data_IF_752117464536
#
_entry.id   IF_752117464536
#
_cell.length_a   1.000
_cell.length_b   1.000
_cell.length_c   1.000
_cell.angle_alpha   90.00
_cell.angle_beta   90.00
_cell.angle_gamma   90.00
#
_symmetry.space_group_name_H-M   'P 1'
#
loop_
_entity.id
_entity.type
_entity.pdbx_description
1 polymer ?
#
# COMPACT_ATOMS: atom_id res chain seq x y z
N UNK A 1 10.60 23.30 -35.37
CA UNK A 1 11.59 23.05 -34.99
C UNK A 1 11.45 22.53 -33.51
N UNK A 2 11.14 20.91 -33.27
CA UNK A 2 11.36 20.54 -32.32
C UNK A 2 11.98 20.79 -31.22
N UNK A 3 11.88 21.48 -30.09
CA UNK A 3 12.63 21.84 -28.97
C UNK A 3 12.93 20.94 -28.08
N UNK A 4 11.80 20.13 -27.55
CA UNK A 4 11.93 18.75 -26.65
C UNK A 4 10.63 17.97 -26.91
N UNK A 5 10.80 16.51 -26.64
CA UNK A 5 10.19 15.20 -26.53
C UNK A 5 10.19 15.03 -25.22
N UNK A 6 9.18 14.76 -24.79
CA UNK A 6 9.46 13.43 -23.42
C UNK A 6 9.73 12.29 -23.51
N UNK A 7 10.70 11.94 -22.95
CA UNK A 7 11.21 10.75 -22.92
C UNK A 7 10.26 9.50 -22.71
N UNK A 8 10.18 8.47 -22.97
CA UNK A 8 9.43 7.48 -22.90
C UNK A 8 9.04 7.27 -21.42
N UNK A 9 8.25 6.17 -20.64
CA UNK A 9 7.89 5.79 -19.90
C UNK A 9 9.25 5.57 -19.10
N UNK A 10 10.05 4.07 -19.46
CA UNK A 10 10.85 3.54 -19.06
C UNK A 10 12.39 4.58 -18.47
N UNK A 11 12.13 5.51 -20.07
CA UNK A 11 13.24 6.52 -19.66
C UNK A 11 12.94 7.65 -18.35
N UNK A 12 11.72 7.85 -18.23
CA UNK A 12 11.03 8.90 -16.98
C UNK A 12 11.40 8.21 -16.05
N UNK A 13 11.02 7.23 -15.57
CA UNK A 13 11.11 6.04 -14.27
C UNK A 13 12.74 6.28 -14.08
N UNK A 14 13.43 6.02 -14.83
CA UNK A 14 14.71 6.14 -14.32
C UNK A 14 15.39 7.19 -13.65
N UNK A 15 15.17 8.50 -14.20
CA UNK A 15 15.18 10.03 -14.32
C UNK A 15 14.32 10.43 -13.05
N UNK A 16 13.39 9.62 -12.57
CA UNK A 16 12.52 10.10 -11.57
C UNK A 16 12.80 9.21 -10.51
N UNK A 17 13.32 7.81 -10.50
CA UNK A 17 13.62 7.19 -9.26
C UNK A 17 14.67 6.46 -8.92
N UNK A 18 16.04 6.64 -9.88
CA UNK A 18 17.53 6.42 -9.99
C UNK A 18 18.09 7.15 -9.01
N UNK A 19 18.32 6.30 -8.19
CA UNK A 19 19.86 7.22 -6.77
C UNK A 19 20.68 6.90 -6.60
N UNK A 20 21.59 7.40 -5.94
CA UNK A 20 22.75 6.63 -5.58
C UNK A 20 23.14 5.41 -5.10
N UNK A 21 21.89 5.05 -4.21
CA UNK A 21 21.76 3.59 -3.64
C UNK A 21 21.50 2.60 -4.24
N UNK A 22 20.85 3.19 -5.69
CA UNK A 22 20.77 1.80 -6.26
C UNK A 22 21.94 1.26 -7.25
N UNK A 23 21.85 -0.18 -7.13
CA UNK A 23 23.27 -0.95 -7.48
C UNK A 23 23.20 -1.59 -8.84
N UNK A 24 21.60 -1.80 -9.14
CA UNK A 24 21.56 -2.75 -10.17
C UNK A 24 20.24 -2.20 -11.09
N UNK A 25 20.00 -2.13 -12.35
CA UNK A 25 18.78 -1.70 -12.99
C UNK A 25 18.39 -3.17 -14.12
N UNK A 26 17.24 -4.07 -14.11
CA UNK A 26 16.97 -5.07 -14.77
C UNK A 26 15.90 -4.90 -15.61
N UNK A 27 16.51 -4.87 -17.02
CA UNK A 27 15.66 -5.01 -18.36
C UNK A 27 15.33 -5.58 -18.93
N UNK A 28 14.34 -6.28 -19.54
CA UNK A 28 13.39 -7.45 -20.04
C UNK A 28 13.48 -7.13 -21.58
N UNK A 29 13.43 -5.98 -22.16
CA UNK A 29 13.51 -5.54 -23.57
C UNK A 29 15.03 -4.10 -24.13
N UNK A 30 15.42 -5.10 -25.19
CA UNK A 30 16.83 -4.92 -25.46
C UNK A 30 17.13 -2.81 -25.85
N UNK A 31 15.79 -2.49 -26.70
CA UNK A 31 15.65 -1.07 -27.21
C UNK A 31 15.64 -0.32 -26.07
N UNK A 32 14.79 -0.82 -24.75
CA UNK A 32 14.41 -0.22 -23.60
C UNK A 32 15.99 0.02 -22.65
N UNK A 33 16.71 -1.22 -22.48
CA UNK A 33 17.96 -1.09 -21.77
C UNK A 33 19.02 -0.30 -22.43
N UNK A 34 19.12 -0.05 -23.59
CA UNK A 34 19.71 0.58 -24.67
C UNK A 34 19.35 2.29 -24.24
N UNK A 35 18.21 2.81 -24.04
CA UNK A 35 18.00 3.83 -23.64
C UNK A 35 17.77 4.53 -22.23
N UNK A 36 17.79 3.42 -21.65
CA UNK A 36 18.34 3.24 -20.14
C UNK A 36 19.63 3.71 -19.79
N UNK A 37 20.13 2.98 -20.31
CA UNK A 37 22.11 2.85 -20.19
C UNK A 37 22.48 4.13 -20.40
N UNK A 38 21.71 4.86 -21.48
CA UNK A 38 22.13 6.26 -22.20
C UNK A 38 21.91 6.95 -21.23
N UNK A 39 20.59 7.14 -20.88
CA UNK A 39 19.97 7.78 -19.56
C UNK A 39 20.61 7.95 -18.12
N UNK A 40 21.34 6.64 -17.59
CA UNK A 40 22.18 6.30 -16.82
C UNK A 40 23.88 7.19 -16.77
N UNK A 41 24.48 6.85 -17.97
CA UNK A 41 25.40 7.59 -18.18
C UNK A 41 25.56 8.84 -17.88
N UNK A 42 24.54 9.55 -18.54
CA UNK A 42 24.42 11.00 -18.52
C UNK A 42 24.27 11.08 -16.68
N UNK A 43 23.18 10.77 -16.24
CA UNK A 43 23.33 10.82 -14.69
C UNK A 43 24.17 10.52 -14.08
N UNK A 44 24.57 8.90 -14.14
CA UNK A 44 25.43 9.01 -13.06
C UNK A 44 26.98 8.35 -13.76
N UNK A 45 27.84 9.31 -14.18
CA UNK A 45 28.98 9.14 -14.90
C UNK A 45 29.91 8.15 -14.72
N UNK A 46 29.78 8.15 -13.10
CA UNK A 46 30.97 7.35 -12.24
C UNK A 46 30.60 6.05 -11.73
N UNK A 47 29.17 5.44 -12.30
CA UNK A 47 28.65 4.21 -12.08
C UNK A 47 28.80 3.94 -13.19
N UNK A 48 29.68 2.34 -13.04
CA UNK A 48 29.97 1.40 -14.16
C UNK A 48 28.54 0.76 -14.65
N UNK A 49 28.59 0.03 -15.22
CA UNK A 49 27.71 -0.81 -16.06
C UNK A 49 26.17 -1.30 -14.75
N UNK A 50 25.50 0.06 -15.53
CA UNK A 50 24.41 -0.45 -13.88
C UNK A 50 23.06 -1.13 -14.14
N UNK A 51 23.01 -1.31 -16.18
CA UNK A 51 22.08 -1.50 -16.37
C UNK A 51 22.27 -3.02 -17.32
N UNK A 52 21.56 -4.19 -16.73
CA UNK A 52 21.23 -5.34 -17.00
C UNK A 52 20.33 -5.71 -17.92
N UNK A 53 20.53 -6.07 -19.31
CA UNK A 53 19.77 -6.74 -19.56
C UNK A 53 19.28 -8.46 -19.51
N UNK A 54 17.87 -8.66 -19.08
CA UNK A 54 17.49 -9.70 -18.95
C UNK A 54 17.25 -10.81 -19.90
N UNK A 55 17.67 -11.52 -19.95
CA UNK A 55 17.85 -12.77 -21.41
C UNK A 55 16.98 -14.31 -20.95
N UNK A 56 16.63 -14.30 -19.82
CA UNK A 56 16.27 -15.55 -19.26
C UNK A 56 14.54 -15.95 -19.80
N UNK A 57 14.38 -17.23 -20.77
CA UNK A 57 13.34 -17.03 -21.34
C UNK A 57 12.69 -18.18 -20.41
N UNK A 58 12.78 -18.70 -19.49
CA UNK A 58 12.08 -19.71 -18.51
C UNK A 58 11.27 -19.40 -17.64
N UNK A 59 11.70 -17.69 -16.96
CA UNK A 59 10.72 -16.84 -16.17
C UNK A 59 10.68 -15.73 -16.34
N UNK A 60 9.63 -14.50 -16.15
CA UNK A 60 9.39 -13.59 -16.20
C UNK A 60 10.85 -12.65 -15.08
N UNK A 61 10.88 -11.87 -15.78
CA UNK A 61 11.78 -10.46 -14.92
C UNK A 61 11.18 -10.81 -13.32
N UNK A 62 9.67 -10.43 -13.48
CA UNK A 62 8.58 -10.62 -12.08
C UNK A 62 9.18 -11.99 -11.26
N UNK A 63 8.97 -13.05 -12.00
CA UNK A 63 9.04 -14.30 -11.23
C UNK A 63 10.69 -14.84 -11.04
N UNK A 64 11.82 -14.15 -11.76
CA UNK A 64 13.08 -13.97 -11.65
C UNK A 64 13.35 -13.74 -9.86
N UNK A 65 12.70 -11.78 -9.69
CA UNK A 65 13.31 -11.36 -8.81
C UNK A 65 11.72 -11.65 -7.82
N UNK A 66 11.00 -12.30 -7.60
CA UNK A 66 10.05 -12.82 -6.84
C UNK A 66 8.95 -11.20 -6.34
N UNK A 67 8.14 -10.99 -7.62
CA UNK A 67 7.62 -9.91 -7.45
C UNK A 67 6.20 -9.65 -7.29
N UNK A 68 6.43 -10.57 -8.57
CA UNK A 68 4.77 -11.06 -8.48
C UNK A 68 3.72 -10.95 -7.36
N UNK A 69 4.26 -11.93 -6.11
CA UNK A 69 3.25 -11.88 -4.67
C UNK A 69 3.44 -10.69 -3.97
N UNK A 70 4.54 -9.78 -4.28
CA UNK A 70 4.63 -8.47 -3.54
C UNK A 70 3.23 -7.36 -4.35
N UNK A 71 3.36 -7.63 -5.59
CA UNK A 71 2.32 -6.56 -6.41
C UNK A 71 0.84 -7.03 -5.90
N UNK A 72 0.72 -8.37 -5.88
CA UNK A 72 -0.75 -9.07 -5.34
C UNK A 72 -0.82 -8.12 -4.27
N UNK A 73 -0.21 -8.22 -3.31
CA UNK A 73 -0.64 -7.43 -1.78
C UNK A 73 -0.97 -6.10 -1.73
N UNK A 74 -0.12 -5.55 -3.15
CA UNK A 74 -0.55 -4.12 -3.16
C UNK A 74 -1.92 -4.06 -3.35
N UNK A 75 -2.48 -4.50 -3.97
CA UNK A 75 -4.26 -4.98 -4.33
C UNK A 75 -5.05 -5.42 -3.00
N UNK A 76 -4.25 -6.29 -2.27
CA UNK A 76 -5.02 -7.21 -1.35
C UNK A 76 -5.00 -6.31 0.13
N UNK A 77 -6.72 -6.00 0.40
CA UNK A 77 -7.07 -5.77 1.51
C UNK A 77 -6.16 -5.51 2.88
N UNK A 78 -5.42 -6.96 3.05
CA UNK A 78 -4.76 -7.54 3.89
C UNK A 78 -3.66 -7.68 3.83
N UNK A 79 -2.54 -7.74 4.49
CA UNK A 79 -1.22 -8.00 4.38
C UNK A 79 -0.60 -8.84 5.59
N UNK A 80 -0.40 -10.06 5.42
CA UNK A 80 0.73 -10.46 6.63
C UNK A 80 2.16 -10.24 6.65
N UNK A 81 1.71 -10.20 8.37
CA UNK A 81 3.37 -9.70 8.60
C UNK A 81 3.93 -10.77 9.22
N UNK A 82 5.68 -11.42 9.37
CA UNK A 82 5.82 -12.20 9.81
C UNK A 82 5.93 -13.00 11.01
N UNK A 83 5.09 -11.70 11.58
CA UNK A 83 5.09 -12.46 13.07
C UNK A 83 3.74 -13.57 12.98
N UNK A 84 2.81 -13.46 12.15
CA UNK A 84 2.02 -13.72 12.07
C UNK A 84 0.71 -12.87 12.36
N UNK A 85 1.23 -11.81 12.71
CA UNK A 85 -0.13 -10.59 12.25
C UNK A 85 -0.29 -9.82 10.93
N UNK A 86 -1.27 -9.19 11.17
CA UNK A 86 -1.75 -8.68 9.94
C UNK A 86 -2.38 -7.54 9.75
N UNK A 87 -2.25 -6.68 9.00
CA UNK A 87 -2.63 -5.43 8.75
C UNK A 87 -3.80 -5.58 7.38
N UNK A 88 -5.15 -4.64 8.00
CA UNK A 88 -6.36 -4.25 7.81
C UNK A 88 -6.45 -2.96 6.82
N UNK A 89 -6.13 -2.80 5.37
CA UNK A 89 -6.49 -1.59 5.21
C UNK A 89 -7.63 -1.43 4.14
N UNK A 90 -9.24 -0.60 4.61
CA UNK A 90 -10.53 0.18 4.68
C UNK A 90 -10.25 1.78 4.10
N UNK A 91 -10.16 1.56 2.95
CA UNK A 91 -10.48 2.95 2.26
C UNK A 91 -12.10 3.30 2.96
N UNK A 92 -12.01 4.55 3.77
CA UNK A 92 -13.39 5.12 3.35
C UNK A 92 -13.56 6.58 2.77
N UNK A 93 -14.81 7.21 2.51
CA UNK A 93 -15.24 8.14 2.39
C UNK A 93 -13.69 9.50 2.11
N UNK A 94 -13.67 9.25 3.34
CA UNK A 94 -12.67 10.86 3.54
C UNK A 94 -11.57 10.23 4.28
N UNK A 95 -10.81 8.91 4.66
CA UNK A 95 -9.73 8.51 4.80
C UNK A 95 -9.11 7.33 4.76
N UNK A 96 -8.52 6.81 5.04
CA UNK A 96 -7.61 5.30 4.94
C UNK A 96 -7.79 4.98 6.57
N UNK A 97 -8.29 4.03 7.07
CA UNK A 97 -8.02 3.12 7.81
C UNK A 97 -7.56 1.83 8.04
N UNK A 98 -6.33 1.92 9.13
CA UNK A 98 -5.56 1.10 8.97
C UNK A 98 -5.90 0.07 10.48
N UNK A 99 -6.29 -1.04 10.49
CA UNK A 99 -6.28 -1.56 11.33
C UNK A 99 -5.03 -3.08 11.62
N UNK A 100 -4.86 -3.26 13.00
CA UNK A 100 -3.63 -3.97 13.43
C UNK A 100 -4.18 -4.90 14.12
N UNK A 101 -3.76 -6.36 13.45
CA UNK A 101 -4.49 -7.15 14.13
C UNK A 101 -3.28 -8.55 14.59
N UNK A 102 -2.70 -8.69 15.67
CA UNK A 102 -1.89 -9.69 16.09
C UNK A 102 -2.14 -11.00 15.86
N UNK A 103 -1.13 -11.84 15.59
CA UNK A 103 -1.18 -13.25 14.80
C UNK A 103 -1.54 -13.89 16.60
N UNK A 104 -2.09 -15.62 16.19
CA UNK A 104 -1.96 -16.43 17.32
C UNK A 104 -1.13 -16.49 18.38
N UNK A 105 -0.62 -15.61 19.12
CA UNK A 105 0.89 -16.16 19.71
C UNK A 105 0.23 -16.89 21.06
N UNK A 106 0.26 -18.19 20.72
CA UNK A 106 0.02 -19.16 21.97
C UNK A 106 1.14 -18.98 22.90
N UNK A 107 0.43 -18.90 24.11
CA UNK A 107 1.64 -18.89 25.58
C UNK A 107 1.03 -17.50 26.32
N UNK A 108 1.83 -17.98 27.52
CA UNK A 108 1.90 -16.93 28.22
C UNK A 108 2.50 -16.09 28.43
N UNK A 109 2.10 -15.00 27.27
CA UNK A 109 2.68 -14.13 26.53
C UNK A 109 2.80 -12.83 27.57
N UNK A 110 3.54 -11.83 28.15
CA UNK A 110 2.86 -10.86 28.49
C UNK A 110 1.91 -9.77 27.28
N UNK A 111 1.28 -9.23 27.02
CA UNK A 111 0.29 -8.92 26.57
C UNK A 111 1.31 -7.72 25.84
N UNK A 112 1.55 -6.89 26.83
CA UNK A 112 2.33 -5.61 26.54
C UNK A 112 3.50 -5.90 25.36
N UNK A 113 4.10 -6.96 25.94
CA UNK A 113 5.20 -6.88 25.46
C UNK A 113 4.78 -7.74 23.92
N UNK A 114 4.09 -8.71 23.68
CA UNK A 114 3.30 -8.66 22.45
C UNK A 114 2.95 -7.90 21.71
N UNK A 115 1.82 -6.92 22.27
CA UNK A 115 1.45 -5.87 21.34
C UNK A 115 2.56 -4.68 20.65
N UNK A 116 3.44 -4.24 21.85
CA UNK A 116 4.78 -4.04 21.31
C UNK A 116 5.42 -4.02 19.96
N UNK A 117 5.63 -5.35 20.34
CA UNK A 117 6.57 -6.03 19.08
C UNK A 117 5.74 -6.03 18.24
N UNK A 118 4.43 -6.95 17.84
CA UNK A 118 3.29 -6.37 16.79
C UNK A 118 3.13 -4.94 15.99
N UNK A 119 3.24 -4.18 16.89
CA UNK A 119 2.95 -2.82 17.02
C UNK A 119 4.34 -1.70 16.01
N UNK A 120 5.60 -2.46 16.59
CA UNK A 120 6.73 -2.38 15.86
C UNK A 120 6.94 -2.52 14.76
N UNK A 121 6.76 -4.00 14.36
CA UNK A 121 6.19 -4.63 12.97
C UNK A 121 5.74 -3.80 12.13
N UNK A 122 4.37 -3.20 12.61
CA UNK A 122 3.12 -3.01 11.76
C UNK A 122 3.90 -1.62 11.39
N UNK A 123 4.60 -0.97 12.01
CA UNK A 123 4.83 0.24 12.31
C UNK A 123 5.65 0.63 10.56
N UNK A 124 7.01 -0.29 10.35
CA UNK A 124 7.44 -0.75 9.27
C UNK A 124 6.64 -1.04 7.96
N UNK A 125 5.92 -2.26 7.84
CA UNK A 125 4.96 -2.33 6.75
C UNK A 125 3.91 -1.70 6.61
N UNK A 126 3.59 -0.64 7.30
CA UNK A 126 2.26 0.78 7.30
C UNK A 126 3.18 1.18 6.35
N UNK A 127 4.35 1.51 6.53
CA UNK A 127 5.42 2.90 5.94
C UNK A 127 5.29 2.21 4.70
N UNK A 128 5.93 1.15 4.46
CA UNK A 128 6.20 0.19 3.31
C UNK A 128 5.13 0.69 2.16
N UNK A 129 3.91 -0.19 2.75
CA UNK A 129 2.57 -0.09 1.86
C UNK A 129 2.44 1.11 1.69
N UNK A 130 2.09 2.21 2.25
CA UNK A 130 1.51 3.72 1.94
C UNK A 130 2.38 4.20 0.57
N UNK A 131 3.60 3.57 0.50
CA UNK A 131 4.30 4.12 -0.47
C UNK A 131 4.45 3.13 -1.76
N UNK A 132 4.23 1.92 -1.63
CA UNK A 132 3.75 1.11 -2.64
C UNK A 132 2.57 1.25 -3.30
N UNK A 133 1.32 1.25 -2.50
CA UNK A 133 -0.22 2.03 -2.62
C UNK A 133 -0.36 2.95 -3.13
N UNK A 134 0.47 4.22 -2.98
CA UNK A 134 0.70 5.71 -3.26
C UNK A 134 -0.66 6.26 -2.06
N UNK A 135 -0.89 5.79 -1.00
CA UNK A 135 -1.89 6.14 -0.26
C UNK A 135 -1.38 7.03 0.37
N UNK A 136 -2.80 8.10 -0.15
CA UNK A 136 -2.62 10.06 0.33
C UNK A 136 -4.03 10.41 0.89
N UNK A 137 -3.75 11.39 1.46
CA UNK A 137 -4.49 12.40 2.25
C UNK A 137 -4.60 11.96 3.66
N UNK A 138 -5.81 11.55 4.63
CA UNK A 138 -5.67 11.44 5.90
C UNK A 138 -6.16 9.76 6.24
N UNK A 139 -4.99 9.27 6.91
CA UNK A 139 -4.76 8.25 6.84
C UNK A 139 -4.66 7.73 8.30
N UNK A 140 -5.53 6.88 9.45
CA UNK A 140 -5.33 6.55 10.43
C UNK A 140 -5.11 5.79 10.93
N UNK A 141 -4.27 5.02 12.00
CA UNK A 141 -3.91 3.62 11.99
C UNK A 141 -4.08 2.90 13.44
N UNK A 142 -4.92 2.38 13.61
CA UNK A 142 -5.25 1.53 15.41
C UNK A 142 -4.30 0.58 15.33
N UNK A 143 -3.53 0.81 16.63
CA UNK A 143 -2.30 0.32 16.83
C UNK A 143 -2.65 -0.27 18.13
N UNK A 144 -2.75 -1.72 19.12
CA UNK A 144 -2.63 -2.70 19.61
C UNK A 144 -2.37 -1.71 20.47
N UNK A 145 -3.17 -1.80 21.62
CA UNK A 145 -3.18 -0.62 23.26
C UNK A 145 -2.18 -1.12 23.79
N UNK A 146 -1.13 -0.31 24.08
CA UNK A 146 -0.05 -0.37 24.78
C UNK A 146 -0.58 0.64 26.20
N UNK A 147 -0.07 0.11 26.94
CA UNK A 147 -0.21 0.91 28.96
C UNK A 147 1.35 1.19 28.77
N UNK A 148 2.56 0.96 28.71
CA UNK A 148 3.66 1.61 28.73
C UNK A 148 3.75 3.01 27.86
N UNK A 149 3.95 4.00 27.97
CA UNK A 149 3.89 5.42 27.48
C UNK A 149 5.47 5.79 26.68
N UNK A 150 6.62 4.64 26.92
CA UNK A 150 7.56 4.53 26.30
C UNK A 150 7.41 3.88 25.17
N UNK A 151 7.10 2.44 24.97
CA UNK A 151 6.35 1.59 23.89
C UNK A 151 5.54 2.17 22.90
N UNK A 152 4.86 3.62 23.33
CA UNK A 152 4.24 4.10 22.55
C UNK A 152 4.83 5.22 21.58
N UNK A 153 5.84 5.89 22.11
CA UNK A 153 6.96 6.64 21.81
C UNK A 153 8.15 5.97 20.39
N UNK A 154 8.28 4.72 21.17
CA UNK A 154 9.25 3.99 20.22
C UNK A 154 8.66 3.46 18.73
N UNK A 155 7.73 2.85 19.17
CA UNK A 155 6.71 2.43 17.33
C UNK A 155 5.92 4.49 17.18
N UNK A 156 5.56 5.31 17.25
CA UNK A 156 6.00 6.38 17.07
C UNK A 156 6.83 6.99 16.13
N UNK A 157 8.11 6.62 17.09
CA UNK A 157 9.46 6.74 16.41
C UNK A 157 10.23 5.65 15.19
N UNK A 158 9.71 4.45 14.95
CA UNK A 158 9.79 3.42 14.30
C UNK A 158 9.07 3.62 13.07
N UNK A 159 7.95 4.33 13.09
CA UNK A 159 6.92 4.77 12.31
C UNK A 159 7.65 6.05 11.54
N UNK A 160 7.77 7.14 12.16
CA UNK A 160 8.55 8.42 12.08
C UNK A 160 9.87 8.08 10.92
N UNK A 161 11.31 6.93 11.24
CA UNK A 161 11.71 6.84 10.45
C UNK A 161 11.59 5.45 9.51
N UNK A 162 11.04 4.89 9.24
CA UNK A 162 10.20 4.04 8.14
C UNK A 162 9.93 5.08 7.18
N UNK A 163 9.48 5.65 7.54
CA UNK A 163 8.42 6.65 6.83
C UNK A 163 9.90 7.63 5.85
N UNK A 164 10.82 7.91 6.33
CA UNK A 164 12.24 8.97 6.17
C UNK A 164 12.18 8.58 4.41
N UNK A 165 12.42 7.59 4.09
CA UNK A 165 12.55 7.63 2.44
C UNK A 165 11.15 7.28 1.88
N UNK A 166 10.01 8.34 2.28
CA UNK A 166 9.00 8.76 1.05
C UNK A 166 9.12 9.92 1.06
N UNK A 167 9.25 10.13 -0.62
CA UNK A 167 9.59 10.69 -1.16
C UNK A 167 8.07 11.61 -1.23
N UNK A 168 6.83 11.53 -1.13
CA UNK A 168 5.78 12.39 -0.73
C UNK A 168 5.51 12.94 0.43
N UNK A 169 5.47 14.36 0.96
CA UNK A 169 4.81 15.14 2.05
C UNK A 169 3.85 14.40 3.11
N UNK A 170 5.04 14.46 4.03
CA UNK A 170 3.92 13.87 5.18
C UNK A 170 4.02 14.64 6.67
N UNK A 171 3.02 14.45 7.24
CA UNK A 171 3.25 14.88 8.77
C UNK A 171 2.47 13.68 9.47
N UNK A 172 3.15 13.44 10.46
CA UNK A 172 2.94 12.60 11.43
C UNK A 172 2.52 12.65 12.89
N UNK A 173 1.17 12.77 13.43
CA UNK A 173 1.16 12.98 14.40
C UNK A 173 1.32 12.33 16.02
N UNK A 174 1.09 12.41 17.04
CA UNK A 174 1.10 12.01 18.05
C UNK A 174 0.26 10.87 18.25
N UNK A 175 0.61 9.44 18.64
CA UNK A 175 -0.60 8.38 19.12
C UNK A 175 -1.25 9.10 20.32
N UNK A 176 -2.23 8.75 20.23
CA UNK A 176 -3.67 9.01 21.21
C UNK A 176 -3.88 8.24 22.33
N UNK A 177 -4.52 8.65 23.27
CA UNK A 177 -4.13 8.06 24.97
C UNK A 177 -4.99 6.25 24.30
N UNK A 178 -5.73 6.09 23.42
CA UNK A 178 -6.50 5.12 22.53
C UNK A 178 -5.82 4.04 21.61
N UNK A 179 -4.57 4.56 21.33
CA UNK A 179 -3.87 3.60 20.40
C UNK A 179 -3.68 4.54 18.85
N UNK A 180 -4.93 5.08 18.74
CA UNK A 180 -4.55 5.62 17.15
C UNK A 180 -3.85 7.02 17.05
N UNK A 181 -3.25 6.87 15.82
CA UNK A 181 -2.44 7.84 15.39
C UNK A 181 -2.44 8.09 13.77
N UNK A 182 -2.08 9.42 13.71
CA UNK A 182 -2.57 9.73 12.43
C UNK A 182 -1.85 10.59 11.51
N UNK A 183 -1.89 10.04 10.49
CA UNK A 183 -0.90 10.66 9.42
C UNK A 183 -1.56 11.48 7.79
N UNK A 184 -0.98 12.80 7.63
CA UNK A 184 -1.60 13.23 6.53
C UNK A 184 -0.37 13.13 5.73
N UNK A 185 -0.78 12.31 3.92
CA UNK A 185 0.28 12.11 3.28
C UNK A 185 -0.06 12.87 2.28
N UNK A 186 1.06 13.73 1.01
CA UNK A 186 0.40 14.46 0.06
C UNK A 186 0.17 12.81 -0.70
N UNK A 187 -0.82 13.20 -1.95
CA UNK A 187 -1.17 12.54 -2.90
C UNK A 187 -0.04 12.63 -4.02
N UNK A 188 0.66 11.77 -4.47
CA UNK A 188 1.51 11.64 -5.55
C UNK A 188 1.35 11.79 -7.12
N UNK A 189 -0.25 10.80 -7.19
CA UNK A 189 -0.33 10.11 -8.28
C UNK A 189 -1.66 9.35 -7.90
N UNK A 190 -2.17 8.62 -8.98
CA UNK A 190 -3.64 7.96 -8.82
C UNK A 190 -2.72 6.54 -8.02
N UNK A 191 -3.45 6.51 -6.77
CA UNK A 191 -3.46 4.83 -6.28
C UNK A 191 -3.46 4.00 -6.90
N UNK A 192 -2.18 3.17 -6.57
CA UNK A 192 -2.54 1.90 -7.32
C UNK A 192 -4.00 0.78 -7.34
N UNK A 193 -4.51 0.78 -6.35
CA UNK A 193 -6.49 0.52 -6.21
C UNK A 193 -7.31 1.53 -7.35
N UNK A 194 -7.06 2.89 -6.93
CA UNK A 194 -7.77 3.66 -8.21
C UNK A 194 -7.37 3.25 -9.39
N UNK A 195 -6.28 2.69 -10.06
CA UNK A 195 -5.59 2.20 -11.21
C UNK A 195 -6.82 1.05 -11.77
N UNK A 196 -6.65 -0.13 -10.96
CA UNK A 196 -6.74 -1.11 -11.02
C UNK A 196 -8.09 -2.24 -10.86
N UNK A 197 -8.74 -1.50 -9.84
CA UNK A 197 -10.14 -1.94 -9.63
C UNK A 197 -11.39 -0.61 -9.80
N UNK A 198 -12.30 -1.90 -9.89
CA UNK A 198 -13.79 -0.48 -10.20
C UNK A 198 -14.80 -0.71 -9.07
N UNK A 199 -15.94 -0.10 -8.93
CA UNK A 199 -16.56 -0.16 -7.85
C UNK A 199 -17.49 -1.15 -7.83
N UNK A 200 -17.41 -2.11 -6.84
CA UNK A 200 -18.50 -3.51 -6.92
C UNK A 200 -19.93 -3.41 -7.35
N UNK A 201 -20.64 -3.55 -8.68
CA UNK A 201 -21.85 -3.24 -9.21
C UNK A 201 -22.64 -3.70 -7.96
N UNK A 202 -22.58 -4.67 -7.20
CA UNK A 202 -23.52 -4.93 -6.29
C UNK A 202 -23.49 -4.39 -4.60
N UNK A 203 -22.41 -4.43 -4.13
CA UNK A 203 -22.51 -3.34 -2.91
C UNK A 203 -22.16 -2.30 -3.00
N UNK A 204 -21.72 -1.85 -4.22
CA UNK A 204 -21.33 -0.30 -4.36
C UNK A 204 -20.07 0.33 -3.42
N UNK A 205 -19.48 -0.52 -2.70
CA UNK A 205 -18.11 -0.13 -2.12
C UNK A 205 -18.59 -0.34 -0.68
N UNK A 206 -19.55 -0.87 0.10
CA UNK A 206 -19.83 -1.22 1.29
C UNK A 206 -19.65 -2.70 1.65
N UNK A 207 -19.26 -3.47 1.02
CA UNK A 207 -18.83 -4.52 0.92
C UNK A 207 -20.04 -5.62 1.74
N UNK A 208 -21.16 -4.84 1.71
CA UNK A 208 -22.11 -5.60 2.21
C UNK A 208 -23.53 -6.19 0.99
N UNK A 209 -24.46 -6.68 1.44
CA UNK A 209 -25.26 -6.92 0.71
C UNK A 209 -27.11 -7.22 1.82
N UNK A 210 -27.61 -6.90 1.47
CA UNK A 210 -29.02 -7.73 2.53
C UNK A 210 -29.23 -8.85 1.84
N UNK A 211 -29.57 -9.64 3.30
CA UNK A 211 -29.73 -10.89 2.66
C UNK A 211 -30.75 -11.50 2.85
N UNK A 212 -31.03 -13.07 1.77
CA UNK A 212 -32.45 -13.01 1.30
C UNK A 212 -33.68 -13.10 1.67
N UNK A 213 -33.45 -13.12 3.24
CA UNK A 213 -34.80 -12.81 4.12
C UNK A 213 -35.36 -11.61 3.93
N UNK A 214 -34.22 -10.39 4.38
CA UNK A 214 -35.14 -9.07 4.04
C UNK A 214 -34.84 -8.78 2.51
N UNK A 215 -34.36 -8.93 1.46
CA UNK A 215 -34.77 -9.16 -0.03
C UNK A 215 -36.45 -9.61 0.11
N UNK A 216 -36.55 -10.47 0.46
CA UNK A 216 -38.38 -11.24 0.03
C UNK A 216 -39.49 -10.62 0.77
N UNK A 217 -38.80 -9.98 2.26
CA UNK A 217 -39.67 -8.63 3.08
C UNK A 217 -40.09 -7.48 2.16
N UNK A 218 -39.09 -7.38 1.55
CA UNK A 218 -38.94 -6.00 0.53
C UNK A 218 -39.62 -5.96 -0.64
N UNK A 219 -39.69 -7.19 -1.74
CA UNK A 219 -40.70 -7.61 -2.89
C UNK A 219 -41.71 -7.63 -2.37
N UNK A 220 -42.12 -8.06 -1.18
CA UNK A 220 -43.88 -8.93 -0.78
C UNK A 220 -44.25 -7.13 -0.01
N UNK A 221 -43.26 -6.43 0.32
CA UNK A 221 -43.64 -5.16 0.39
C UNK A 221 -44.08 -3.86 -1.09
N UNK A 222 -43.08 -4.28 -1.87
CA UNK A 222 -43.10 -3.43 -2.68
C UNK A 222 -44.50 -4.14 -4.09
N UNK A 223 -44.36 -5.63 -3.90
CA UNK A 223 -45.58 -5.98 -4.21
C UNK A 223 -47.02 -5.77 -3.91
N UNK A 224 -47.29 -5.27 -2.58
CA UNK A 224 -48.46 -5.19 -2.39
C UNK A 224 -48.71 -3.45 -2.24
N UNK A 225 -47.82 -2.40 -2.26
CA UNK A 225 -47.60 -1.13 -2.84
C UNK A 225 -47.85 -0.88 -3.97
N UNK A 226 -47.61 -1.81 -5.06
CA UNK A 226 -47.88 -1.80 -6.49
C UNK A 226 -49.17 -2.31 -6.52
N UNK A 227 -49.62 -3.40 -5.83
CA UNK A 227 -51.32 -3.71 -5.90
C UNK A 227 -52.47 -2.74 -5.29
N UNK A 228 -51.71 -1.93 -4.53
CA UNK A 228 -52.55 -0.84 -4.19
C UNK A 228 -52.40 0.38 -5.07
N UNK A 229 -51.82 0.65 -5.81
CA UNK A 229 -51.53 1.62 -7.02
C UNK A 229 -52.18 1.28 -8.10
N UNK A 230 -52.53 0.00 -8.13
CA UNK A 230 -53.47 -0.51 -9.21
C UNK A 230 -54.94 -0.42 -9.15
N UNK A 231 -55.53 -0.37 -7.96
CA UNK A 231 -57.28 -0.36 -7.19
C UNK A 231 -57.21 0.80 -7.28
#
# INVERSE_FOLDING_TARGET
SLIYQEPGLASRSVRDYLSDDVSEVWVDNAETAEAIREMASLLFPRKGDLVHLYEKHDKTLWEHFGLLNQIEQVHSREVLMPSGGRLVFDQTEALMAIDINSGKIGGKTNFEAMAFRTNMEAATAIARQLRLRDIGGQIVIDFIEMRDPEHCREVEKELRNAMKGDRARHDIGKMSSFGLLQIVRQRTGSSAISISMETCPHCKGTGQRRNMEWQSVQTLRDLHRAMRSAA
#
